data_IF_071070657254
#
_entry.id   IF_071070657254
#
_cell.length_a   1.000
_cell.length_b   1.000
_cell.length_c   1.000
_cell.angle_alpha   90.00
_cell.angle_beta   90.00
_cell.angle_gamma   90.00
#
_symmetry.space_group_name_H-M   'P 1'
#
loop_
_entity.id
_entity.type
_entity.pdbx_description
1 polymer ?
#
# COMPACT_ATOMS: atom_id res chain seq x y z
N UNK A 1 10.43 -19.68 3.79
CA UNK A 1 10.26 -18.30 3.95
C UNK A 1 11.50 -17.22 3.46
N UNK A 2 11.18 -16.86 2.24
CA UNK A 2 12.45 -16.20 2.02
C UNK A 2 12.83 -15.01 2.43
N UNK A 3 13.67 -14.08 2.94
CA UNK A 3 14.38 -13.19 3.27
C UNK A 3 15.10 -11.76 2.29
N UNK A 4 14.48 -10.48 2.44
CA UNK A 4 15.25 -9.60 1.13
C UNK A 4 15.95 -8.31 2.47
N UNK A 5 17.33 -7.94 1.75
CA UNK A 5 17.39 -6.70 3.07
C UNK A 5 16.95 -5.50 2.84
N UNK A 6 17.16 -4.69 4.08
CA UNK A 6 16.58 -2.81 3.73
C UNK A 6 16.63 -2.56 2.25
N UNK A 7 17.88 -2.77 2.11
CA UNK A 7 18.00 -2.07 1.08
C UNK A 7 17.16 -2.42 -0.66
N UNK A 8 17.14 -4.24 -0.39
CA UNK A 8 15.97 -4.37 -1.30
C UNK A 8 14.81 -4.05 -1.45
N UNK A 9 14.26 -3.98 -0.32
CA UNK A 9 12.60 -3.94 0.69
C UNK A 9 12.74 -2.28 0.19
N UNK A 10 13.66 -1.39 0.50
CA UNK A 10 13.02 0.19 -0.19
C UNK A 10 13.25 0.05 -1.34
N UNK A 11 13.77 -0.33 -2.37
CA UNK A 11 13.94 -0.27 -3.69
C UNK A 11 12.75 -1.13 -4.23
N UNK A 12 11.80 -1.75 -3.86
CA UNK A 12 10.72 -2.74 -3.92
C UNK A 12 9.83 -1.91 -3.91
N UNK A 13 9.61 -1.39 -2.63
CA UNK A 13 8.47 -0.71 -1.80
C UNK A 13 8.68 0.89 -2.95
N UNK A 14 9.34 1.32 -3.25
CA UNK A 14 9.89 2.59 -3.57
C UNK A 14 10.17 3.25 -2.72
N UNK A 15 10.49 3.69 -1.72
CA UNK A 15 11.09 4.51 0.05
C UNK A 15 12.27 4.54 -0.29
N UNK A 16 13.19 5.64 0.70
CA UNK A 16 14.34 5.75 1.26
C UNK A 16 14.67 5.03 2.55
N UNK A 17 16.01 5.08 2.26
CA UNK A 17 15.66 4.11 3.57
C UNK A 17 15.90 4.42 5.03
N UNK A 18 15.68 6.26 5.25
CA UNK A 18 15.42 6.28 6.33
C UNK A 18 14.06 6.26 6.70
N UNK A 19 13.16 5.85 5.58
CA UNK A 19 11.55 5.50 5.79
C UNK A 19 11.96 4.29 6.35
N UNK A 20 12.70 3.14 5.78
CA UNK A 20 12.92 1.86 6.02
C UNK A 20 12.86 1.71 7.31
N UNK A 21 13.92 2.51 7.58
CA UNK A 21 14.96 2.42 9.41
C UNK A 21 13.83 2.53 10.23
N UNK A 22 12.91 3.76 9.83
CA UNK A 22 12.10 4.41 10.41
C UNK A 22 10.74 2.93 11.61
N UNK A 23 10.24 2.75 9.67
CA UNK A 23 9.32 1.17 10.11
C UNK A 23 9.69 -0.05 10.64
N UNK A 24 11.22 -0.11 10.76
CA UNK A 24 11.75 -0.92 11.37
C UNK A 24 11.66 -0.94 12.84
N UNK A 25 12.10 0.60 12.90
CA UNK A 25 12.46 1.32 15.12
C UNK A 25 10.93 1.25 15.34
N UNK A 26 9.70 1.74 14.50
CA UNK A 26 8.14 1.64 15.24
C UNK A 26 7.44 0.28 14.58
N UNK A 27 7.46 -0.62 14.39
CA UNK A 27 7.59 -2.08 14.63
C UNK A 27 6.41 -2.21 13.23
N UNK A 28 6.16 -1.08 12.06
CA UNK A 28 5.47 -1.31 10.67
C UNK A 28 5.97 -2.55 10.14
N UNK A 29 7.08 -2.34 9.79
CA UNK A 29 7.89 -3.07 8.89
C UNK A 29 8.50 -4.22 9.88
N UNK A 30 7.83 -5.60 9.49
CA UNK A 30 8.03 -6.90 9.88
C UNK A 30 9.77 -6.96 9.59
N UNK A 31 10.31 -7.77 10.70
CA UNK A 31 11.75 -7.66 10.44
C UNK A 31 12.56 -9.04 11.68
N UNK A 32 13.63 -9.48 11.26
CA UNK A 32 14.14 -10.52 11.73
C UNK A 32 15.48 -10.25 11.92
N UNK A 33 16.24 -10.34 12.82
CA UNK A 33 17.57 -9.45 13.11
C UNK A 33 18.41 -11.27 13.07
N UNK A 34 19.07 -10.92 12.47
CA UNK A 34 20.48 -12.04 12.28
C UNK A 34 21.22 -11.62 12.90
N UNK A 35 21.44 -11.66 14.11
CA UNK A 35 23.15 -11.37 14.76
C UNK A 35 22.73 -10.28 15.41
N UNK A 36 24.08 -9.63 15.79
CA UNK A 36 23.69 -8.07 16.24
C UNK A 36 23.86 -7.03 15.41
N UNK A 37 23.72 -7.30 14.24
CA UNK A 37 23.42 -5.84 13.19
C UNK A 37 22.54 -6.21 11.82
N UNK A 38 22.81 -7.73 11.32
CA UNK A 38 21.99 -7.59 10.27
C UNK A 38 20.57 -7.51 10.41
N UNK A 39 19.77 -6.90 9.79
CA UNK A 39 18.51 -7.02 9.49
C UNK A 39 17.81 -7.68 8.23
N UNK A 40 16.53 -8.82 8.30
CA UNK A 40 15.79 -9.34 7.44
C UNK A 40 14.32 -8.88 7.71
N UNK A 41 14.22 -8.57 6.30
CA UNK A 41 12.90 -8.28 6.13
C UNK A 41 11.91 -9.78 5.69
N UNK A 42 10.78 -10.33 5.65
CA UNK A 42 10.05 -11.37 5.06
C UNK A 42 9.51 -10.39 3.76
N UNK A 43 9.60 -11.73 2.57
CA UNK A 43 9.27 -11.11 1.35
C UNK A 43 7.61 -10.54 2.06
N UNK A 44 6.88 -11.37 2.29
CA UNK A 44 5.51 -10.95 2.50
C UNK A 44 5.25 -9.40 2.69
N UNK A 45 6.11 -8.78 3.51
CA UNK A 45 6.33 -7.38 3.84
C UNK A 45 6.49 -6.50 2.52
N UNK A 46 6.42 -6.86 1.14
CA UNK A 46 6.25 -6.39 -0.07
C UNK A 46 5.24 -6.39 -0.93
N UNK A 47 4.83 -7.67 -0.53
CA UNK A 47 3.15 -8.57 -0.89
C UNK A 47 2.04 -7.03 -0.09
N UNK A 48 2.04 -5.65 -0.92
CA UNK A 48 0.72 -4.96 -1.20
C UNK A 48 0.04 -5.79 -1.81
N UNK A 49 -0.92 -5.93 -1.02
CA UNK A 49 -2.35 -6.56 -2.05
C UNK A 49 -2.17 -5.90 -3.30
N UNK A 50 -2.44 -6.99 -4.65
CA UNK A 50 -2.70 -6.27 -5.82
C UNK A 50 -3.44 -5.23 -5.96
N UNK A 51 -3.05 -4.10 -6.80
CA UNK A 51 -4.08 -2.93 -6.86
C UNK A 51 -5.16 -2.94 -7.08
N UNK A 52 -5.11 -3.88 -8.24
CA UNK A 52 -6.86 -4.62 -8.52
C UNK A 52 -7.55 -5.47 -7.27
N UNK A 53 -7.04 -5.96 -6.80
CA UNK A 53 -7.74 -6.58 -5.87
C UNK A 53 -7.83 -5.96 -4.85
N UNK A 54 -7.19 -4.57 -4.29
CA UNK A 54 -6.93 -3.78 -3.41
C UNK A 54 -8.03 -3.06 -3.76
N UNK A 55 -8.20 -2.10 -5.36
CA UNK A 55 -9.40 -1.51 -5.81
C UNK A 55 -10.75 -2.72 -5.70
N UNK A 56 -11.09 -3.76 -5.49
CA UNK A 56 -11.74 -4.64 -5.58
C UNK A 56 -12.47 -4.89 -3.92
N UNK A 57 -11.68 -4.62 -3.04
CA UNK A 57 -11.97 -4.97 -1.87
C UNK A 57 -12.70 -3.14 -1.66
N UNK A 58 -11.97 -2.44 -1.85
CA UNK A 58 -12.66 -0.70 -2.02
C UNK A 58 -14.29 -0.85 -2.41
N UNK A 59 -14.25 -1.14 -3.58
CA UNK A 59 -15.41 -1.62 -3.92
C UNK A 59 -16.15 -1.84 -3.83
N UNK A 60 -16.12 -3.00 -3.28
CA UNK A 60 -17.11 -4.21 -1.95
C UNK A 60 -17.29 -3.26 -0.97
N UNK A 61 -16.79 -2.64 -0.33
CA UNK A 61 -17.13 -1.82 0.93
C UNK A 61 -17.62 -0.61 0.71
N UNK A 62 -17.39 -0.06 -0.39
CA UNK A 62 -18.04 1.22 -1.04
C UNK A 62 -19.23 1.37 -0.56
N UNK A 63 -20.06 1.99 0.17
CA UNK A 63 -21.77 2.21 0.00
C UNK A 63 -22.00 2.34 -1.43
N UNK A 64 -23.35 1.88 -1.62
CA UNK A 64 -24.15 2.44 -2.62
C UNK A 64 -24.32 4.04 -2.39
N UNK A 65 -23.99 5.28 -3.53
CA UNK A 65 -24.45 6.22 -3.96
C UNK A 65 -26.33 6.42 -3.47
N UNK A 66 -26.48 7.19 -2.66
CA UNK A 66 -28.18 7.68 -2.93
C UNK A 66 -28.39 8.28 -4.16
N UNK A 67 -29.53 8.13 -4.38
CA UNK A 67 -30.24 9.08 -5.49
C UNK A 67 -29.68 10.35 -6.05
N UNK A 68 -29.78 10.95 -4.75
CA UNK A 68 -29.33 12.71 -4.86
C UNK A 68 -27.92 12.31 -4.53
N UNK A 69 -27.06 11.71 -4.68
CA UNK A 69 -25.48 11.80 -4.77
C UNK A 69 -25.24 10.80 -6.30
N UNK A 70 -25.92 10.41 -6.84
CA UNK A 70 -26.14 9.66 -8.03
C UNK A 70 -26.38 10.78 -9.28
N UNK A 71 -27.20 11.81 -8.58
CA UNK A 71 -27.78 12.85 -10.00
C UNK A 71 -26.72 14.26 -9.70
N UNK A 72 -25.81 14.26 -8.47
CA UNK A 72 -24.89 15.19 -7.96
C UNK A 72 -23.53 14.84 -9.10
N UNK A 73 -23.21 13.52 -9.23
CA UNK A 73 -22.28 13.28 -9.50
C UNK A 73 -22.39 13.22 -11.32
N UNK A 74 -23.55 12.80 -11.44
CA UNK A 74 -23.87 12.73 -13.22
C UNK A 74 -24.18 14.12 -13.93
N UNK A 75 -24.09 14.78 -12.85
CA UNK A 75 -24.16 16.56 -13.46
C UNK A 75 -22.59 16.80 -13.44
N UNK A 76 -21.68 16.48 -12.91
CA UNK A 76 -20.29 16.85 -12.76
C UNK A 76 -19.81 16.17 -13.69
N UNK A 77 -19.83 14.89 -14.20
CA UNK A 77 -19.56 14.40 -15.12
C UNK A 77 -19.95 14.79 -16.33
N UNK A 78 -21.11 15.61 -16.34
CA UNK A 78 -21.53 16.41 -17.49
C UNK A 78 -20.07 16.84 -18.37
N UNK A 79 -19.89 16.18 -19.95
CA UNK A 79 -19.22 16.65 -20.65
C UNK A 79 -19.28 18.10 -21.01
N UNK A 80 -18.33 18.84 -20.98
CA UNK A 80 -18.40 20.53 -20.93
C UNK A 80 -18.45 20.56 -22.69
N UNK A 81 -19.54 20.45 -23.54
CA UNK A 81 -19.65 20.78 -24.62
C UNK A 81 -18.78 22.33 -25.14
N UNK A 82 -17.73 21.86 -25.78
CA UNK A 82 -17.60 23.02 -26.89
C UNK A 82 -18.27 22.87 -27.81
#
# INVERSE_FOLDING_TARGET
>A
MEYITRKQYGKLMQVSMSTVDRGILDGTIPHVRVGKRLIRIPVSAVETPDADSYVSLLLSLAPKLSDEQRVALAELLKPVRR
#
